data_IF_135833562894
#
_entry.id   IF_135833562894
#
_cell.length_a   1.000
_cell.length_b   1.000
_cell.length_c   1.000
_cell.angle_alpha   90.00
_cell.angle_beta   90.00
_cell.angle_gamma   90.00
#
_symmetry.space_group_name_H-M   'P 1'
#
loop_
_entity.id
_entity.type
_entity.pdbx_description
1 polymer ?
#
# COMPACT_ATOMS: atom_id res chain seq x y z
N UNK A 1 16.57 25.49 -23.42
CA UNK A 1 16.67 24.73 -22.69
C UNK A 1 15.63 24.79 -21.91
N UNK A 2 14.32 24.17 -21.77
CA UNK A 2 14.39 22.67 -21.81
C UNK A 2 13.28 22.58 -21.00
N UNK A 3 12.13 21.96 -21.05
CA UNK A 3 10.43 22.27 -20.68
C UNK A 3 10.80 20.16 -20.00
N UNK A 4 10.44 20.31 -18.69
CA UNK A 4 10.37 19.04 -17.85
C UNK A 4 8.63 18.99 -17.12
N UNK A 5 7.91 19.39 -17.47
CA UNK A 5 6.33 19.01 -17.02
C UNK A 5 6.41 18.10 -16.03
N UNK A 6 6.27 18.15 -14.79
CA UNK A 6 5.68 17.42 -13.91
C UNK A 6 3.92 16.94 -14.25
N UNK A 7 4.21 16.22 -15.14
CA UNK A 7 2.65 15.15 -14.98
C UNK A 7 2.61 14.85 -13.89
N UNK A 8 1.41 15.46 -13.09
CA UNK A 8 0.44 14.90 -12.03
C UNK A 8 -0.64 14.52 -12.18
N UNK A 9 -0.68 13.25 -12.24
CA UNK A 9 -2.32 12.72 -12.62
C UNK A 9 -3.33 13.66 -11.94
N UNK A 10 -4.05 14.06 -12.77
CA UNK A 10 -5.33 14.87 -12.78
C UNK A 10 -6.49 13.54 -12.00
N UNK A 11 -6.54 13.96 -10.12
CA UNK A 11 -7.54 13.00 -9.78
C UNK A 11 -7.07 13.27 -8.11
N UNK A 12 -5.81 13.73 -7.58
CA UNK A 12 -5.40 14.03 -6.20
C UNK A 12 -6.51 15.54 -5.09
N UNK A 13 -7.45 15.52 -5.79
CA UNK A 13 -8.13 16.86 -5.63
C UNK A 13 -9.40 16.95 -4.78
N UNK A 14 -9.88 15.85 -3.71
CA UNK A 14 -11.09 16.04 -3.16
C UNK A 14 -10.90 14.68 -1.85
N UNK A 15 -10.16 14.22 -0.94
CA UNK A 15 -10.37 13.61 0.24
C UNK A 15 -9.56 14.00 1.56
N UNK A 16 -8.81 15.60 1.53
CA UNK A 16 -8.05 15.86 2.60
C UNK A 16 -8.56 17.18 3.30
N UNK A 17 -9.46 17.13 2.96
CA UNK A 17 -10.59 18.38 3.52
C UNK A 17 -11.10 17.90 4.70
N UNK A 18 -11.00 17.25 5.60
CA UNK A 18 -12.16 17.32 6.96
C UNK A 18 -11.34 18.36 7.79
N UNK A 19 -12.26 19.30 8.63
CA UNK A 19 -12.04 20.20 9.36
C UNK A 19 -11.66 19.13 10.98
N UNK A 20 -10.14 19.47 11.02
CA UNK A 20 -9.51 18.88 12.43
C UNK A 20 -10.45 19.18 13.41
N UNK A 21 -11.01 18.16 14.02
CA UNK A 21 -12.23 17.98 15.73
C UNK A 21 -10.97 17.40 16.58
N UNK A 22 -10.81 17.78 17.49
CA UNK A 22 -9.91 17.14 18.40
C UNK A 22 -10.63 15.88 19.62
N UNK A 23 -10.41 14.34 18.95
CA UNK A 23 -10.21 13.80 19.70
C UNK A 23 -9.32 12.82 19.86
N UNK A 24 -8.37 12.17 20.36
CA UNK A 24 -7.29 12.22 21.06
C UNK A 24 -6.89 10.55 20.63
N UNK A 25 -5.93 10.51 19.49
CA UNK A 25 -4.65 9.79 19.17
C UNK A 25 -4.94 8.29 19.77
N UNK A 26 -5.22 7.46 18.88
CA UNK A 26 -3.80 6.19 19.45
C UNK A 26 -3.87 6.34 17.50
N UNK A 27 -2.63 6.88 16.82
CA UNK A 27 -2.41 7.42 15.71
C UNK A 27 -1.61 5.66 15.22
N UNK A 28 -2.42 5.22 14.75
CA UNK A 28 -1.97 4.11 14.16
C UNK A 28 -1.40 3.80 12.60
N UNK A 29 -0.85 4.13 12.19
CA UNK A 29 -0.17 4.39 10.58
C UNK A 29 -0.35 2.77 10.17
N UNK A 30 -1.30 2.44 9.60
CA UNK A 30 -1.92 0.89 9.27
C UNK A 30 -2.05 0.80 8.17
N UNK A 31 -1.13 -0.27 7.35
CA UNK A 31 -2.14 -0.72 6.20
C UNK A 31 -2.38 -2.34 6.30
N UNK A 32 -3.25 -2.87 5.72
CA UNK A 32 -3.25 -4.51 6.11
C UNK A 32 -3.13 -4.86 4.78
N UNK A 33 -2.70 -5.94 3.92
CA UNK A 33 -2.01 -6.82 2.83
C UNK A 33 -2.24 -7.96 2.80
N UNK A 34 -2.79 -8.24 1.37
CA UNK A 34 -2.55 -9.85 1.29
C UNK A 34 -1.81 -10.21 -0.27
N UNK A 35 -1.15 -11.32 -0.11
CA UNK A 35 -0.87 -11.89 -1.86
C UNK A 35 -1.59 -12.81 -2.38
N UNK A 36 -1.96 -12.16 -3.29
CA UNK A 36 -2.32 -13.12 -4.26
C UNK A 36 -1.61 -14.33 -5.04
N UNK A 37 -1.21 -15.04 -4.39
CA UNK A 37 -0.68 -16.35 -4.68
C UNK A 37 -1.09 -17.69 -4.24
N UNK A 38 -0.56 -18.60 -5.54
CA UNK A 38 -1.69 -20.07 -5.24
C UNK A 38 -0.63 -20.86 -4.20
N UNK A 39 0.75 -20.25 -4.24
CA UNK A 39 1.31 -21.44 -3.25
C UNK A 39 1.73 -20.25 -1.89
N UNK A 40 1.49 -21.33 -0.52
CA UNK A 40 2.10 -20.90 0.66
C UNK A 40 3.54 -20.14 0.58
N UNK A 41 4.11 -18.89 1.61
CA UNK A 41 5.50 -18.32 2.14
C UNK A 41 5.23 -18.25 2.91
N UNK A 42 7.22 -18.74 3.49
CA UNK A 42 7.21 -18.57 4.99
C UNK A 42 7.37 -17.18 5.04
N UNK A 43 6.74 -16.73 6.63
CA UNK A 43 6.32 -15.43 6.88
C UNK A 43 7.77 -14.42 6.70
N UNK A 44 8.92 -14.91 7.13
CA UNK A 44 10.28 -14.06 7.29
C UNK A 44 10.34 -13.67 5.95
N UNK A 45 10.12 -14.76 4.64
CA UNK A 45 10.81 -14.45 3.11
C UNK A 45 9.75 -13.39 2.71
N UNK A 46 8.39 -13.55 2.98
CA UNK A 46 7.74 -12.29 2.60
C UNK A 46 7.71 -11.24 3.23
N UNK A 47 8.16 -10.78 4.91
CA UNK A 47 8.53 -10.01 5.40
C UNK A 47 9.99 -9.30 5.14
N UNK A 48 10.77 -9.76 4.52
CA UNK A 48 12.20 -9.52 4.27
C UNK A 48 12.03 -9.02 2.94
N UNK A 49 11.53 -9.80 1.70
CA UNK A 49 11.20 -9.07 0.23
C UNK A 49 10.32 -7.87 0.86
N UNK A 50 8.90 -7.55 1.29
CA UNK A 50 8.16 -6.60 1.74
C UNK A 50 9.10 -5.73 2.02
N UNK A 51 9.77 -5.29 2.99
CA UNK A 51 10.42 -4.54 3.84
C UNK A 51 11.72 -3.70 3.09
N UNK A 52 12.10 -4.86 2.04
CA UNK A 52 13.45 -4.13 1.04
C UNK A 52 12.51 -3.42 0.10
N UNK A 53 11.81 -4.06 -0.36
CA UNK A 53 10.53 -3.73 -1.57
C UNK A 53 10.40 -2.29 -1.13
N UNK A 54 9.36 -1.68 0.44
CA UNK A 54 8.82 -0.71 0.31
C UNK A 54 9.64 0.30 0.85
N UNK A 55 11.10 0.04 1.84
CA UNK A 55 12.23 0.93 2.21
C UNK A 55 11.74 2.32 2.76
N UNK A 56 10.44 2.06 3.79
CA UNK A 56 9.80 3.39 4.35
C UNK A 56 11.33 3.75 5.16
N UNK A 57 11.63 5.62 4.95
CA UNK A 57 12.30 5.90 5.74
C UNK A 57 12.79 6.08 6.90
N UNK A 58 11.42 6.20 7.50
CA UNK A 58 11.80 5.97 9.23
C UNK A 58 11.26 4.61 9.69
N UNK A 59 11.15 3.45 8.82
CA UNK A 59 10.98 2.25 9.05
C UNK A 59 9.48 1.81 9.55
N UNK A 60 9.54 0.40 9.24
CA UNK A 60 8.42 -0.70 9.43
C UNK A 60 8.09 -1.72 10.06
N UNK A 61 7.04 -1.95 10.41
CA UNK A 61 7.36 -3.67 10.79
C UNK A 61 5.89 -4.30 10.20
N UNK A 62 5.97 -5.34 10.18
CA UNK A 62 5.36 -6.28 9.52
C UNK A 62 4.57 -7.59 10.45
N UNK A 63 3.68 -7.59 10.33
CA UNK A 63 2.98 -8.76 11.01
C UNK A 63 2.21 -9.94 10.44
N UNK A 64 2.43 -11.04 10.68
CA UNK A 64 1.24 -11.92 10.22
C UNK A 64 0.13 -11.89 11.47
N UNK A 65 -1.20 -11.72 10.74
CA UNK A 65 -2.33 -11.66 11.66
C UNK A 65 -3.54 -12.51 11.35
N UNK A 66 -3.09 -13.76 10.56
CA UNK A 66 -3.73 -14.87 9.91
C UNK A 66 -4.78 -14.46 8.73
N UNK A 67 -5.63 -15.52 8.06
CA UNK A 67 -5.98 -15.72 7.15
C UNK A 67 -4.93 -14.81 5.56
N UNK A 68 -4.54 -15.38 5.73
CA UNK A 68 -3.15 -14.74 4.61
C UNK A 68 -3.18 -13.05 4.34
N UNK A 69 -2.98 -12.69 5.68
CA UNK A 69 -3.23 -11.33 5.96
C UNK A 69 -1.77 -10.83 6.99
N UNK A 70 -1.27 -9.97 6.10
CA UNK A 70 -0.53 -9.07 6.80
C UNK A 70 -0.49 -7.48 7.00
N UNK A 71 -0.55 -7.21 8.33
CA UNK A 71 -0.36 -5.87 9.46
C UNK A 71 0.97 -4.79 8.75
N UNK A 72 0.71 -4.24 7.95
CA UNK A 72 1.89 -2.85 8.36
C UNK A 72 1.87 -1.72 9.16
N UNK A 73 2.64 -1.59 10.06
CA UNK A 73 2.95 -0.88 10.96
C UNK A 73 3.86 0.20 10.69
N UNK A 74 3.38 1.46 10.27
CA UNK A 74 4.21 2.18 10.07
C UNK A 74 4.14 3.48 11.06
N UNK A 75 5.62 4.17 11.38
CA UNK A 75 6.01 4.85 12.34
C UNK A 75 5.68 6.25 12.22
N UNK A 76 5.48 6.59 10.67
CA UNK A 76 5.03 8.12 10.35
C UNK A 76 3.93 7.85 9.20
N UNK A 77 3.46 8.82 9.12
CA UNK A 77 2.19 9.51 8.14
C UNK A 77 2.46 9.28 6.55
N UNK A 78 4.00 10.10 6.21
CA UNK A 78 4.81 9.96 5.08
C UNK A 78 5.01 8.92 4.72
N UNK A 79 5.26 7.43 5.81
CA UNK A 79 5.88 6.71 4.91
C UNK A 79 5.11 5.58 4.75
N UNK A 80 3.63 5.64 5.40
CA UNK A 80 2.38 4.63 5.33
C UNK A 80 2.00 5.09 3.94
N UNK A 81 1.91 6.55 3.50
CA UNK A 81 1.35 7.36 2.20
C UNK A 81 2.61 6.88 0.97
N UNK A 82 3.94 6.99 1.16
CA UNK A 82 4.56 6.46 0.15
C UNK A 82 4.31 5.17 -0.40
N UNK A 83 4.05 3.93 0.95
CA UNK A 83 3.59 2.70 0.25
C UNK A 83 2.43 2.45 -0.59
N UNK A 84 1.45 3.39 0.42
CA UNK A 84 -0.16 3.68 -0.73
C UNK A 84 -0.12 3.67 -2.10
N UNK A 85 1.07 5.06 -2.07
CA UNK A 85 0.67 6.08 -3.53
C UNK A 85 1.60 4.26 -4.47
N UNK A 86 2.03 3.91 -4.10
CA UNK A 86 3.32 2.82 -4.94
C UNK A 86 2.25 1.32 -4.90
N UNK A 87 1.75 1.30 -4.51
CA UNK A 87 0.54 -0.13 -5.30
C UNK A 87 0.61 0.25 -6.64
N UNK A 88 0.56 -1.01 -7.38
CA UNK A 88 0.60 -2.44 -6.64
C UNK A 88 1.89 -2.73 -6.34
N UNK A 89 1.72 -3.36 -5.27
CA UNK A 89 3.20 -3.60 -4.97
C UNK A 89 3.50 -5.12 -5.12
N UNK A 90 4.97 -5.72 -6.09
CA UNK A 90 4.73 -6.95 -6.47
C UNK A 90 5.62 -7.61 -5.18
N UNK A 91 5.37 -9.05 -5.16
CA UNK A 91 6.07 -10.22 -3.97
C UNK A 91 6.76 -11.43 -4.74
N UNK A 92 7.59 -11.67 -5.46
CA UNK A 92 8.01 -12.94 -6.14
C UNK A 92 7.09 -13.20 -7.45
N UNK A 93 6.81 -12.24 -8.42
CA UNK A 93 5.76 -12.03 -9.14
C UNK A 93 4.59 -12.29 -9.22
N UNK A 94 3.84 -12.55 -7.47
CA UNK A 94 2.33 -12.24 -7.25
C UNK A 94 2.43 -10.71 -6.67
N UNK A 95 0.95 -10.51 -7.07
CA UNK A 95 0.34 -8.82 -6.72
C UNK A 95 0.51 -9.06 -5.22
N UNK A 96 0.62 -8.23 -4.71
CA UNK A 96 0.56 -7.92 -3.30
C UNK A 96 -0.69 -6.66 -3.02
N UNK A 97 -1.92 -6.81 -2.55
CA UNK A 97 -2.60 -6.14 -2.47
C UNK A 97 -2.52 -5.65 -1.01
N UNK A 98 -2.99 -3.98 -0.73
CA UNK A 98 -3.04 -3.26 0.57
C UNK A 98 -4.04 -2.75 0.41
N UNK A 99 -4.56 -2.43 1.67
CA UNK A 99 -6.04 -1.67 2.13
C UNK A 99 -5.35 -0.24 2.99
N UNK A 100 -6.03 0.74 3.61
CA UNK A 100 -6.03 1.43 4.85
C UNK A 100 -6.64 0.59 5.78
N UNK A 101 -6.29 0.15 6.95
CA UNK A 101 -6.88 0.60 8.25
C UNK A 101 -7.53 1.44 8.61
N UNK A 102 -8.60 1.76 8.70
CA UNK A 102 -9.38 2.46 9.48
C UNK A 102 -9.45 3.04 10.81
N UNK A 103 -9.39 3.62 11.66
CA UNK A 103 -9.66 4.05 13.40
C UNK A 103 -10.63 2.97 13.67
N UNK A 104 -10.92 1.99 14.49
CA UNK A 104 -11.34 1.20 15.35
C UNK A 104 -11.85 -0.04 14.29
N UNK A 105 -11.15 -0.08 13.10
CA UNK A 105 -11.23 -1.15 11.87
C UNK A 105 -11.12 -2.77 12.71
N UNK A 106 -11.50 -3.54 12.33
CA UNK A 106 -10.86 -5.01 12.38
C UNK A 106 -9.91 -5.55 11.14
N UNK A 107 -8.47 -4.92 11.41
CA UNK A 107 -7.44 -5.77 9.89
C UNK A 107 -8.42 -6.90 9.00
N UNK A 108 -9.03 -7.67 10.25
CA UNK A 108 -9.07 -8.93 9.26
C UNK A 108 -10.14 -8.99 8.40
N UNK A 109 -10.71 -8.30 8.70
CA UNK A 109 -12.52 -7.46 8.26
C UNK A 109 -11.93 -6.63 6.92
N UNK A 110 -11.40 -5.88 7.01
CA UNK A 110 -11.14 -4.75 5.71
C UNK A 110 -11.13 -6.15 4.34
N UNK A 111 -11.49 -5.44 3.58
CA UNK A 111 -11.42 -5.59 2.11
C UNK A 111 -10.80 -5.65 1.13
N UNK A 112 -10.52 -6.70 0.25
CA UNK A 112 -8.64 -6.83 -0.04
C UNK A 112 -8.98 -7.01 -1.72
N UNK A 113 -9.83 -6.97 -2.25
CA UNK A 113 -10.26 -7.02 -3.30
C UNK A 113 -9.60 -6.51 -4.73
N UNK A 114 -9.16 -5.45 -4.87
CA UNK A 114 -8.78 -4.26 -5.53
C UNK A 114 -7.60 -3.80 -5.82
N UNK A 115 -6.77 -3.35 -6.18
CA UNK A 115 -5.69 -2.82 -6.42
C UNK A 115 -5.53 -1.74 -7.53
N UNK A 116 -5.46 -0.71 -7.41
CA UNK A 116 -5.09 0.41 -8.71
C UNK A 116 -3.78 0.30 -9.34
N UNK A 117 -3.51 0.13 -10.53
CA UNK A 117 -2.19 -0.32 -11.08
C UNK A 117 -2.12 0.37 -12.79
N UNK A 118 -1.64 0.79 -13.25
CA UNK A 118 -0.66 1.52 -14.34
C UNK A 118 -0.13 0.06 -15.40
N UNK A 119 -1.16 -0.18 -16.19
CA UNK A 119 -0.56 -0.56 -16.71
C UNK A 119 -0.14 -0.13 -18.88
N UNK A 120 0.84 -0.08 -19.23
CA UNK A 120 1.45 -0.08 -20.32
C UNK A 120 1.16 -0.74 -21.43
N UNK A 121 0.72 -0.60 -22.45
CA UNK A 121 0.21 -1.66 -23.66
C UNK A 121 1.14 -1.46 -24.60
N UNK A 122 1.94 -2.06 -25.02
CA UNK A 122 2.73 -2.36 -26.22
C UNK A 122 2.15 -2.97 -27.28
N UNK A 123 3.03 -2.58 -28.52
CA UNK A 123 2.17 -3.65 -29.71
C UNK A 123 1.15 -3.38 -30.39
N UNK A 124 0.40 -2.09 -30.39
CA UNK A 124 -1.17 -2.18 -30.59
C UNK A 124 -0.68 -1.84 -31.98
N UNK A 125 -0.82 -2.84 -33.08
CA UNK A 125 -1.06 -2.16 -34.49
C UNK A 125 -2.29 -1.48 -34.65
N UNK A 126 -2.62 0.06 -34.68
CA UNK A 126 -3.44 0.41 -34.91
C UNK A 126 -3.87 0.08 -36.75
N UNK A 127 -4.71 -0.01 -36.99
CA UNK A 127 -4.96 -0.42 -38.37
C UNK A 127 -6.63 0.30 -39.19
#
# INVERSE_FOLDING_TARGET
MGDGGRIFPVEWGVLCLGTWNGKKEKDGFYLVGRILALKTYRFDYVKSTLLSAMNSGNGMKISEIGNDRYLFKFNHVLDKNYVWERTPWMFDKNLAILNAVEDDENPLTVTLDWSAFHVHVHGLSVR
#
